data_IF_070988279900
#
_entry.id   IF_070988279900
#
_cell.length_a   1.000
_cell.length_b   1.000
_cell.length_c   1.000
_cell.angle_alpha   90.00
_cell.angle_beta   90.00
_cell.angle_gamma   90.00
#
_symmetry.space_group_name_H-M   'P 1'
#
loop_
_entity.id
_entity.type
_entity.pdbx_description
1 polymer ?
#
# COMPACT_ATOMS: atom_id res chain seq x y z
N UNK A 1 -2.65 -18.19 1.85
CA UNK A 1 -1.75 -17.86 1.06
C UNK A 1 -1.09 -16.46 1.16
N UNK A 2 0.36 -15.85 1.04
CA UNK A 2 0.72 -14.71 0.85
C UNK A 2 1.20 -14.66 -0.48
N UNK A 3 1.08 -13.42 -1.46
CA UNK A 3 1.72 -13.38 -2.57
C UNK A 3 2.72 -12.05 -2.30
N UNK A 4 3.88 -12.80 -2.63
CA UNK A 4 5.12 -11.89 -2.86
C UNK A 4 5.58 -11.54 -4.29
N UNK A 5 6.85 -10.62 -4.59
CA UNK A 5 7.31 -10.76 -5.68
C UNK A 5 8.42 -8.82 -5.61
N UNK A 6 7.99 -8.27 -6.78
CA UNK A 6 9.43 -7.54 -7.06
C UNK A 6 8.14 -6.29 -7.87
N UNK A 7 8.72 -4.93 -7.70
CA UNK A 7 7.60 -4.22 -8.04
C UNK A 7 8.08 -3.72 -9.57
N UNK A 8 9.29 -3.84 -9.95
CA UNK A 8 9.69 -4.15 -11.44
C UNK A 8 9.04 -5.09 -11.81
N UNK A 9 8.05 -6.24 -11.78
CA UNK A 9 7.56 -7.24 -12.47
C UNK A 9 6.02 -6.83 -12.33
N UNK A 10 5.84 -6.35 -11.23
CA UNK A 10 4.02 -5.67 -10.84
C UNK A 10 4.31 -4.79 -10.44
N UNK A 11 4.26 -3.58 -11.16
CA UNK A 11 3.93 -1.94 -10.26
C UNK A 11 3.09 -1.97 -9.69
N UNK A 12 3.07 -1.15 -8.39
CA UNK A 12 2.03 -1.03 -7.49
C UNK A 12 0.27 -1.12 -7.54
N UNK A 13 0.85 0.10 -9.04
CA UNK A 13 -0.89 0.43 -9.64
C UNK A 13 -1.96 -1.35 -9.86
N UNK A 14 -0.53 -1.87 -10.61
CA UNK A 14 -1.16 -3.40 -10.64
C UNK A 14 -1.95 -3.88 -9.72
N UNK A 15 -0.18 -4.10 -8.79
CA UNK A 15 -1.21 -4.77 -7.74
C UNK A 15 -2.30 -4.91 -6.41
N UNK A 16 -2.53 -3.08 -6.38
CA UNK A 16 -3.89 -2.75 -5.88
C UNK A 16 -5.10 -3.22 -6.83
N UNK A 17 -4.70 -2.79 -7.93
CA UNK A 17 -6.34 -3.53 -8.47
C UNK A 17 -6.45 -5.07 -8.51
N UNK A 18 -5.05 -6.27 -8.57
CA UNK A 18 -5.21 -7.35 -7.99
C UNK A 18 -5.59 -8.09 -6.47
N UNK A 19 -4.89 -6.29 -5.82
CA UNK A 19 -5.45 -6.84 -4.55
C UNK A 19 -7.05 -6.28 -4.39
N UNK A 20 -7.57 -5.61 -4.99
CA UNK A 20 -8.37 -4.89 -5.33
C UNK A 20 -9.97 -5.48 -4.08
N UNK A 21 -10.00 -6.65 -3.85
CA UNK A 21 -11.21 -7.62 -3.80
C UNK A 21 -10.67 -8.13 -2.23
N UNK A 22 -9.23 -7.72 -1.79
CA UNK A 22 -9.20 -8.88 -0.81
C UNK A 22 -9.27 -7.39 0.36
N UNK A 23 -8.85 -8.60 1.42
CA UNK A 23 -8.15 -7.72 2.99
C UNK A 23 -6.95 -8.16 3.27
N UNK A 24 -6.36 -7.22 3.95
CA UNK A 24 -5.06 -7.60 4.64
C UNK A 24 -4.06 -6.45 4.30
N UNK A 25 -2.73 -6.81 4.45
CA UNK A 25 -1.56 -6.06 4.71
C UNK A 25 -0.47 -6.17 3.41
N UNK A 26 -0.66 -5.09 2.44
CA UNK A 26 0.54 -4.79 1.99
C UNK A 26 1.48 -4.47 2.35
N UNK A 27 3.16 -4.97 2.67
CA UNK A 27 4.34 -4.40 3.01
C UNK A 27 5.51 -4.54 1.69
N UNK A 28 5.90 -3.33 1.80
CA UNK A 28 6.71 -2.77 0.60
C UNK A 28 7.81 -2.27 1.58
N UNK A 29 9.07 -3.15 0.52
CA UNK A 29 10.44 -2.13 1.31
C UNK A 29 11.75 -2.72 -0.15
N UNK A 30 12.16 -2.20 0.50
CA UNK A 30 13.65 -1.64 -0.74
C UNK A 30 13.59 -0.86 -1.55
N UNK A 31 12.22 0.09 -1.38
CA UNK A 31 12.34 1.43 -2.21
C UNK A 31 13.31 2.33 -1.93
N UNK A 32 13.99 3.00 -2.87
CA UNK A 32 15.16 4.24 -2.68
C UNK A 32 14.34 5.25 -1.98
N UNK A 33 14.86 5.65 -1.02
CA UNK A 33 14.20 7.00 -0.54
C UNK A 33 13.32 6.48 0.49
N UNK A 34 12.59 5.50 0.78
CA UNK A 34 11.90 4.49 1.54
C UNK A 34 11.51 4.27 2.58
N UNK A 35 11.30 3.81 3.90
CA UNK A 35 11.53 3.36 4.92
C UNK A 35 10.37 2.05 4.22
N UNK A 36 10.25 0.96 5.10
CA UNK A 36 9.31 -0.20 4.57
C UNK A 36 8.19 0.62 4.64
N UNK A 37 7.41 0.26 4.24
CA UNK A 37 6.04 0.91 4.26
C UNK A 37 4.87 -0.66 3.84
N UNK A 38 3.64 -0.32 4.83
CA UNK A 38 2.82 -1.17 5.45
C UNK A 38 1.41 -0.34 5.00
N UNK A 39 0.69 -0.86 3.52
CA UNK A 39 -0.87 -0.99 3.50
C UNK A 39 -1.58 -1.71 3.85
N UNK A 40 -2.56 -0.98 4.69
CA UNK A 40 -3.50 -2.14 4.56
C UNK A 40 -4.67 -1.70 4.22
N UNK A 41 -5.15 -3.00 3.45
CA UNK A 41 -6.65 -2.92 2.61
C UNK A 41 -7.91 -3.69 3.27
N UNK A 42 -8.77 -2.85 3.10
CA UNK A 42 -10.35 -3.76 2.71
C UNK A 42 -10.50 -4.07 0.99
N UNK A 43 -11.61 -4.68 1.53
CA UNK A 43 -12.03 -4.21 0.00
C UNK A 43 -12.73 -3.25 -0.91
N UNK A 44 -12.08 -2.36 -1.75
CA UNK A 44 -12.15 -1.73 -2.58
C UNK A 44 -11.34 -0.27 -2.08
N UNK A 45 -10.54 -0.52 -0.76
CA UNK A 45 -10.34 0.62 -0.01
C UNK A 45 -9.06 0.31 0.88
N UNK A 46 -8.48 1.73 0.69
CA UNK A 46 -6.93 1.72 1.56
C UNK A 46 -7.35 2.40 2.54
N UNK A 47 -7.27 1.36 3.67
CA UNK A 47 -7.51 1.97 5.26
C UNK A 47 -6.22 2.41 6.32
N UNK A 48 -4.91 2.69 5.74
CA UNK A 48 -4.02 3.14 6.47
C UNK A 48 -2.37 3.01 5.60
N UNK A 49 -1.95 4.04 5.86
CA UNK A 49 -0.65 3.82 5.59
C UNK A 49 1.17 4.21 6.15
N UNK A 50 1.42 2.86 6.70
CA UNK A 50 1.81 3.17 7.47
C UNK A 50 3.49 3.01 7.79
N UNK A 51 4.22 3.35 8.13
CA UNK A 51 5.77 3.85 8.17
C UNK A 51 6.19 3.43 9.75
N UNK A 52 7.52 2.26 9.87
CA UNK A 52 7.55 1.99 10.83
C UNK A 52 6.73 1.96 12.51
N UNK A 53 5.98 1.18 12.18
CA UNK A 53 4.63 0.59 13.02
C UNK A 53 3.84 2.25 13.54
N UNK A 54 3.42 3.21 12.44
CA UNK A 54 2.55 4.22 12.75
C UNK A 54 2.09 4.43 11.52
N UNK A 55 0.67 4.80 11.65
CA UNK A 55 0.39 5.02 10.60
C UNK A 55 0.60 6.82 10.20
N UNK A 56 0.35 6.78 8.78
CA UNK A 56 0.84 8.48 8.35
C UNK A 56 -0.42 9.46 8.50
N UNK A 57 -0.18 10.46 8.65
CA UNK A 57 -1.31 11.30 8.22
C UNK A 57 -1.43 11.71 6.82
N UNK A 58 -2.69 11.72 6.50
CA UNK A 58 -3.57 12.40 5.62
C UNK A 58 -2.41 12.49 4.15
N UNK A 59 -2.00 13.31 4.58
CA UNK A 59 -1.00 14.41 3.55
C UNK A 59 0.71 13.50 3.10
N UNK A 60 1.12 13.00 4.43
CA UNK A 60 2.08 11.94 4.14
C UNK A 60 1.77 10.89 3.41
N UNK A 61 0.73 10.03 3.57
CA UNK A 61 0.40 8.89 3.30
C UNK A 61 0.28 9.16 1.67
N UNK A 62 -1.08 10.47 1.15
CA UNK A 62 -0.54 10.68 -0.02
C UNK A 62 0.81 10.94 -1.03
N UNK A 63 1.56 11.45 -0.53
CA UNK A 63 2.73 11.73 -0.65
C UNK A 63 3.61 10.12 -1.11
N UNK A 64 3.89 9.47 0.15
CA UNK A 64 4.22 8.17 0.42
C UNK A 64 3.52 7.12 -1.01
N UNK A 65 2.34 7.19 -0.96
CA UNK A 65 1.53 6.32 -1.90
C UNK A 65 2.00 7.24 -3.59
N UNK A 66 1.98 8.46 -3.74
CA UNK A 66 2.31 8.56 -4.89
C UNK A 66 3.89 8.37 -5.39
N UNK A 67 4.89 8.22 -4.40
CA UNK A 67 6.15 8.08 -4.07
C UNK A 67 5.71 6.35 -4.88
N UNK A 68 5.33 6.01 -4.19
CA UNK A 68 5.29 4.40 -4.17
C UNK A 68 4.54 3.65 -5.68
N UNK A 69 3.62 4.58 -6.03
CA UNK A 69 3.12 4.28 -7.48
C UNK A 69 4.28 4.83 -9.04
N UNK A 70 4.96 5.56 -8.60
CA UNK A 70 6.23 5.57 -9.34
C UNK A 70 7.18 4.87 -8.85
N UNK A 71 7.71 4.30 -8.25
CA UNK A 71 8.44 3.20 -7.99
C UNK A 71 8.90 2.29 -9.11
N UNK A 72 9.92 2.09 -9.54
CA UNK A 72 10.17 0.47 -10.82
C UNK A 72 10.68 -0.25 -9.92
N UNK A 73 11.12 0.16 -8.70
CA UNK A 73 12.27 -1.12 -7.70
C UNK A 73 11.40 -1.40 -6.64
N UNK A 74 11.74 -2.52 -5.56
CA UNK A 74 10.95 -2.74 -4.52
C UNK A 74 10.60 -4.24 -4.75
N UNK A 75 10.07 -4.44 -2.97
CA UNK A 75 9.57 -5.81 -2.91
C UNK A 75 8.34 -5.45 -2.30
N UNK A 76 7.86 -6.45 -2.54
CA UNK A 76 6.65 -6.90 -1.60
C UNK A 76 6.10 -8.12 -1.36
N UNK A 77 5.33 -8.39 0.10
CA UNK A 77 4.03 -9.24 0.34
C UNK A 77 2.81 -8.90 1.01
N UNK A 78 1.88 -9.24 0.41
CA UNK A 78 0.39 -9.09 1.05
C UNK A 78 0.35 -10.35 1.74
N UNK A 79 0.12 -10.17 3.28
CA UNK A 79 -0.04 -10.64 4.04
C UNK A 79 -1.94 -10.93 4.32
N UNK A 80 -2.70 -11.60 3.88
CA UNK A 80 -3.88 -12.30 3.88
C UNK A 80 -4.64 -11.49 5.32
N UNK A 81 -5.71 -10.88 5.31
CA UNK A 81 -6.30 -10.90 6.34
C UNK A 81 -5.51 -10.13 8.44
N UNK A 82 -4.68 -9.88 7.79
CA UNK A 82 -3.76 -8.85 9.05
C UNK A 82 -4.13 -7.30 9.22
N UNK A 83 -4.30 -6.92 10.42
CA UNK A 83 -4.88 -5.78 10.53
C UNK A 83 -4.14 -4.95 11.26
N UNK A 84 -4.85 -3.63 10.94
CA UNK A 84 -3.70 -2.71 11.96
C UNK A 84 -4.29 -2.47 13.82
N UNK A 85 -3.27 -2.67 13.79
CA UNK A 85 -3.30 -2.49 15.75
C UNK A 85 -3.95 -1.44 16.43
N UNK A 86 -3.67 -0.31 15.52
CA UNK A 86 -4.22 1.42 15.78
C UNK A 86 -5.64 1.45 15.16
N UNK A 87 -6.02 2.44 15.75
CA UNK A 87 -7.25 3.27 14.68
C UNK A 87 -6.50 3.63 13.37
N UNK A 88 -7.31 3.51 12.61
CA UNK A 88 -7.37 3.93 10.92
C UNK A 88 -7.24 5.20 10.86
N UNK A 89 -7.25 5.82 9.70
CA UNK A 89 -7.30 7.62 9.65
C UNK A 89 -7.75 7.43 8.54
N UNK A 90 -7.46 6.56 7.14
CA UNK A 90 -7.74 6.88 6.07
C UNK A 90 -8.91 5.85 5.81
N UNK A 91 -9.78 6.43 4.38
CA UNK A 91 -10.97 5.23 4.14
C UNK A 91 -11.00 6.30 2.46
N UNK A 92 -9.96 5.41 1.51
CA UNK A 92 -9.76 5.72 0.04
C UNK A 92 -10.07 4.56 -0.77
N UNK A 93 -11.07 5.04 -1.12
CA UNK A 93 -11.49 4.24 -2.74
C UNK A 93 -10.17 4.13 -3.42
N UNK A 94 -9.57 2.88 -3.27
CA UNK A 94 -8.31 2.31 -4.12
C UNK A 94 -8.61 2.32 -5.55
N UNK A 95 -9.44 2.59 -6.64
CA UNK A 95 -9.74 3.11 -7.47
C UNK A 95 -9.43 4.45 -8.09
N UNK A 96 -10.46 5.52 -6.75
CA UNK A 96 -10.28 6.77 -6.31
C UNK A 96 -9.04 7.60 -6.65
N UNK A 97 -7.97 6.61 -5.06
CA UNK A 97 -6.80 7.06 -4.93
C UNK A 97 -5.93 6.63 -6.62
N UNK A 98 -6.01 5.97 -7.10
CA UNK A 98 -5.12 5.57 -8.62
C UNK A 98 -5.45 6.71 -9.17
N UNK A 99 -6.94 6.99 -9.57
CA UNK A 99 -6.90 8.31 -10.33
C UNK A 99 -6.37 9.40 -10.34
N UNK A 100 -6.81 9.61 -9.09
CA UNK A 100 -6.49 11.17 -8.39
C UNK A 100 -5.00 11.53 -8.31
N UNK A 101 -3.92 10.38 -8.29
CA UNK A 101 -2.58 10.27 -7.79
C UNK A 101 -1.84 10.09 -9.26
N UNK A 102 -2.06 9.58 -9.82
CA UNK A 102 -1.81 9.17 -11.58
C UNK A 102 -2.00 10.44 -12.28
#
# INVERSE_FOLDING_TARGET
MALFGSLDSMPLEELLLVLKSKEGALEIWNVKGLPATTLYLKPGRIRSIDQRGKPLPPEAAKAVLLTLLKAREGSFEFLPNLRPRHRVRLNWPTEKALLSLV
#
